data_IF_346571884988
#
_entry.id   IF_346571884988
#
_cell.length_a   1.000
_cell.length_b   1.000
_cell.length_c   1.000
_cell.angle_alpha   90.00
_cell.angle_beta   90.00
_cell.angle_gamma   90.00
#
_symmetry.space_group_name_H-M   'P 1'
#
loop_
_entity.id
_entity.type
_entity.pdbx_description
1 polymer ?
#
# COMPACT_ATOMS: atom_id res chain seq x y z
N UNK A 1 7.18 0.61 18.03
CA UNK A 1 7.19 0.71 17.03
C UNK A 1 8.29 0.31 15.52
N UNK A 2 9.12 1.03 15.67
CA UNK A 2 10.13 1.22 14.88
C UNK A 2 11.04 0.29 14.93
N UNK A 3 11.78 -0.97 16.18
CA UNK A 3 12.49 -1.99 16.67
C UNK A 3 11.26 -2.96 15.67
N UNK A 4 10.76 -2.98 16.15
CA UNK A 4 10.02 -3.96 14.85
C UNK A 4 9.90 -4.29 13.74
N UNK A 5 9.29 -3.13 13.47
CA UNK A 5 9.56 -2.88 11.83
C UNK A 5 10.93 -3.66 10.96
N UNK A 6 12.10 -2.79 12.10
CA UNK A 6 13.48 -3.32 11.74
C UNK A 6 13.10 -4.65 11.54
N UNK A 7 13.08 -5.43 12.40
CA UNK A 7 13.71 -6.64 13.32
C UNK A 7 12.43 -7.67 11.72
N UNK A 8 11.46 -7.19 11.56
CA UNK A 8 10.48 -8.53 10.27
C UNK A 8 11.90 -8.28 9.25
N UNK A 9 11.91 -6.87 8.66
CA UNK A 9 12.55 -6.14 7.61
C UNK A 9 14.22 -6.94 7.56
N UNK A 10 14.85 -7.62 8.52
CA UNK A 10 15.89 -7.98 8.72
C UNK A 10 15.79 -9.45 8.21
N UNK A 11 15.20 -9.99 8.87
CA UNK A 11 14.91 -11.76 8.78
C UNK A 11 14.26 -11.91 6.73
N UNK A 12 13.19 -10.47 6.68
CA UNK A 12 13.34 -10.70 5.10
C UNK A 12 14.07 -11.01 4.12
N UNK A 13 15.34 -9.98 4.39
CA UNK A 13 16.56 -10.05 3.40
C UNK A 13 17.66 -10.49 4.06
N UNK A 14 17.42 -11.76 5.16
CA UNK A 14 18.47 -12.69 5.71
C UNK A 14 19.30 -13.56 4.05
N UNK A 15 18.31 -13.65 3.75
CA UNK A 15 18.71 -14.98 2.08
C UNK A 15 18.89 -13.96 0.86
N UNK A 16 18.12 -13.10 1.28
CA UNK A 16 18.48 -12.32 -0.05
C UNK A 16 19.52 -11.40 -0.26
N UNK A 17 20.40 -10.95 -1.20
CA UNK A 17 21.73 -9.75 -0.99
C UNK A 17 21.64 -8.32 -0.21
N UNK A 18 22.91 -7.89 0.22
CA UNK A 18 22.17 -7.01 1.11
C UNK A 18 21.60 -5.52 0.81
N UNK A 19 20.24 -5.40 0.40
CA UNK A 19 19.67 -4.01 0.36
C UNK A 19 20.27 -2.88 1.06
N UNK A 20 20.39 -1.99 0.55
CA UNK A 20 21.38 -0.80 0.94
C UNK A 20 20.73 -0.05 1.23
N UNK A 21 20.15 0.32 2.62
CA UNK A 21 19.08 1.32 3.59
C UNK A 21 19.16 2.29 2.85
N UNK A 22 20.17 3.02 2.00
CA UNK A 22 20.27 4.42 1.12
C UNK A 22 19.34 3.96 -0.10
N UNK A 23 19.52 2.87 -0.29
CA UNK A 23 18.56 2.80 -2.05
C UNK A 23 16.89 2.78 -1.53
N UNK A 24 16.48 2.15 -1.11
CA UNK A 24 15.25 2.48 0.33
C UNK A 24 14.79 3.76 0.25
N UNK A 25 15.62 4.34 1.58
CA UNK A 25 15.70 6.15 1.34
C UNK A 25 15.44 7.37 0.00
N UNK A 26 16.43 6.44 -0.80
CA UNK A 26 16.65 7.47 -2.00
C UNK A 26 14.93 7.32 -2.61
N UNK A 27 14.64 5.78 -3.22
CA UNK A 27 13.58 5.71 -3.82
C UNK A 27 12.03 6.47 -3.31
N UNK A 28 11.93 6.31 -2.04
CA UNK A 28 11.05 7.19 -1.08
C UNK A 28 10.94 9.20 -1.40
N UNK A 29 12.49 9.30 -1.40
CA UNK A 29 12.35 10.74 -1.48
C UNK A 29 11.60 11.54 -3.06
N UNK A 30 12.03 10.20 -3.91
CA UNK A 30 11.17 10.53 -5.73
C UNK A 30 10.08 10.37 -5.51
N UNK A 31 9.19 9.69 -4.88
CA UNK A 31 8.13 9.62 -4.99
C UNK A 31 7.11 10.33 -3.85
N UNK A 32 7.87 10.75 -2.92
CA UNK A 32 6.97 11.46 -1.52
C UNK A 32 7.53 13.00 -2.50
N UNK A 33 8.02 13.15 -3.72
CA UNK A 33 7.59 14.79 -3.71
C UNK A 33 6.46 15.24 -3.45
N UNK A 34 6.83 16.98 -3.04
CA UNK A 34 5.77 17.60 -2.22
C UNK A 34 4.60 18.02 -3.40
N UNK A 35 5.28 17.94 -4.31
CA UNK A 35 4.40 18.97 -5.30
C UNK A 35 3.20 17.75 -6.22
N UNK A 36 3.17 16.30 -5.56
CA UNK A 36 1.90 15.31 -6.00
C UNK A 36 1.01 15.08 -4.93
N UNK A 37 1.37 15.96 -3.84
CA UNK A 37 0.37 15.86 -2.59
C UNK A 37 -0.64 14.28 -2.78
N UNK A 38 0.22 13.12 -2.68
CA UNK A 38 -0.72 11.76 -2.15
C UNK A 38 -0.09 11.29 -1.21
N UNK A 39 0.89 11.96 -0.07
CA UNK A 39 1.20 11.75 0.69
C UNK A 39 0.74 12.61 1.99
N UNK A 40 -0.53 11.55 2.65
CA UNK A 40 -0.96 11.82 3.48
C UNK A 40 -2.27 10.63 4.43
N UNK A 41 -1.20 10.18 5.06
CA UNK A 41 -2.78 8.65 5.44
C UNK A 41 -3.79 9.03 6.52
N UNK A 42 -4.01 10.51 7.28
CA UNK A 42 -5.05 10.69 7.81
C UNK A 42 -6.28 11.22 6.69
N UNK A 43 -5.78 12.43 5.40
CA UNK A 43 -6.66 12.38 4.30
C UNK A 43 -6.91 11.30 3.41
N UNK A 44 -6.95 9.94 3.71
CA UNK A 44 -7.15 9.17 2.94
C UNK A 44 -5.82 8.60 1.91
N UNK A 45 -4.87 9.04 1.71
CA UNK A 45 -3.46 9.11 0.55
C UNK A 45 -2.59 8.25 1.32
N UNK A 46 -1.30 7.82 0.48
CA UNK A 46 -0.63 6.66 0.71
C UNK A 46 0.01 7.29 1.80
N UNK A 47 0.39 6.76 3.05
CA UNK A 47 1.25 6.71 4.23
C UNK A 47 3.01 6.46 3.84
N UNK A 48 4.01 6.59 4.67
CA UNK A 48 5.30 5.81 4.71
C UNK A 48 5.39 4.31 5.02
N UNK A 49 4.59 3.86 5.82
CA UNK A 49 4.47 2.41 5.96
C UNK A 49 4.13 1.46 4.40
N UNK A 50 2.87 2.35 4.01
CA UNK A 50 2.12 1.91 2.94
C UNK A 50 3.13 1.79 1.51
N UNK A 51 4.21 3.46 1.34
CA UNK A 51 4.86 3.28 0.00
C UNK A 51 6.12 2.49 0.72
N UNK A 52 6.42 2.26 1.68
CA UNK A 52 7.99 1.52 1.97
C UNK A 52 7.50 -0.08 1.50
N UNK A 53 6.31 -0.83 2.17
CA UNK A 53 5.96 -1.87 1.33
C UNK A 53 5.80 -2.11 0.20
N UNK A 54 5.32 -1.37 -0.65
CA UNK A 54 5.17 -1.28 -2.34
C UNK A 54 6.74 -1.22 -2.81
N UNK A 55 7.80 0.21 -2.36
CA UNK A 55 8.75 -0.10 -2.94
C UNK A 55 9.76 -0.93 -2.67
N UNK A 56 9.13 -1.72 -1.54
CA UNK A 56 9.85 -3.13 -1.17
C UNK A 56 9.50 -3.75 -2.16
N UNK A 57 8.49 -4.21 -1.99
CA UNK A 57 7.97 -5.65 -3.21
C UNK A 57 8.58 -5.43 -4.47
N UNK A 58 9.01 -3.42 -5.10
CA UNK A 58 9.46 -3.84 -6.37
C UNK A 58 10.59 -3.77 -6.49
N UNK A 59 11.64 -3.38 -5.43
CA UNK A 59 12.97 -3.68 -4.91
C UNK A 59 12.99 -5.37 -4.94
N UNK A 60 12.70 -6.60 -4.49
CA UNK A 60 12.60 -7.92 -4.04
C UNK A 60 12.34 -8.70 -5.43
N UNK A 61 11.82 -7.76 -6.08
CA UNK A 61 11.74 -8.25 -8.08
C UNK A 61 12.10 -7.87 -8.77
N UNK A 62 13.49 -6.73 -8.46
CA UNK A 62 14.29 -6.01 -9.32
C UNK A 62 15.32 -5.51 -8.55
N UNK A 63 16.05 -6.95 -7.69
CA UNK A 63 17.32 -6.42 -6.70
C UNK A 63 18.45 -5.61 -7.37
N UNK A 64 18.69 -6.58 -8.59
CA UNK A 64 20.32 -5.85 -8.92
C UNK A 64 19.80 -4.31 -10.00
N UNK A 65 18.86 -3.58 -9.89
CA UNK A 65 18.47 -2.80 -10.35
C UNK A 65 19.25 -1.41 -10.36
N UNK A 66 19.42 -0.43 -10.98
CA UNK A 66 19.50 1.35 -10.64
C UNK A 66 18.73 1.84 -10.21
N UNK A 67 19.10 2.64 -9.61
CA UNK A 67 17.69 3.31 -8.81
C UNK A 67 16.36 4.21 -9.61
N UNK A 68 17.25 4.27 -10.57
CA UNK A 68 16.34 5.18 -12.25
C UNK A 68 15.18 4.30 -12.72
N UNK A 69 15.98 2.80 -12.81
CA UNK A 69 14.76 1.67 -12.92
C UNK A 69 14.12 0.95 -12.29
N UNK A 70 14.22 0.81 -10.90
CA UNK A 70 13.42 0.54 -10.15
C UNK A 70 12.22 1.41 -9.88
N UNK A 71 12.46 3.12 -9.78
CA UNK A 71 11.41 3.77 -10.23
C UNK A 71 10.65 3.81 -11.30
N UNK A 72 11.03 3.63 -12.42
CA UNK A 72 10.12 3.59 -13.56
C UNK A 72 9.75 2.30 -13.25
N UNK A 73 10.32 0.71 -13.17
CA UNK A 73 8.97 -0.09 -12.58
C UNK A 73 8.50 0.18 -11.41
N UNK A 74 8.61 1.06 -10.72
CA UNK A 74 7.55 1.30 -9.35
C UNK A 74 6.48 1.76 -10.60
N UNK A 75 6.47 3.34 -11.13
CA UNK A 75 5.12 3.50 -11.63
C UNK A 75 4.55 2.64 -12.67
N UNK A 76 5.67 1.68 -13.70
CA UNK A 76 4.74 0.74 -14.56
C UNK A 76 4.00 -0.68 -13.28
N UNK A 77 4.68 -0.69 -12.44
CA UNK A 77 4.08 -1.30 -11.60
C UNK A 77 2.93 -1.19 -11.31
N UNK A 78 2.52 -0.51 -10.12
CA UNK A 78 1.36 0.25 -9.57
C UNK A 78 0.46 0.92 -10.27
N UNK A 79 0.85 1.40 -11.37
CA UNK A 79 -0.26 1.81 -12.48
C UNK A 79 -0.98 0.67 -13.43
N UNK A 80 -0.32 -0.67 -13.65
CA UNK A 80 -0.68 -1.87 -14.31
C UNK A 80 -1.49 -2.86 -12.74
N UNK A 81 -1.15 -2.15 -12.16
CA UNK A 81 -1.49 -3.33 -10.78
C UNK A 81 -3.00 -3.35 -10.69
N UNK A 82 -3.97 -4.84 -10.71
CA UNK A 82 -5.03 -5.02 -10.53
C UNK A 82 -5.01 -4.88 -8.83
N UNK A 83 -5.57 -3.72 -8.51
CA UNK A 83 -6.06 -3.00 -6.97
C UNK A 83 -7.05 -4.86 -6.04
N UNK A 84 -7.66 -5.61 -7.02
CA UNK A 84 -8.33 -6.99 -6.33
C UNK A 84 -7.36 -7.65 -5.76
N UNK A 85 -5.99 -7.93 -6.11
CA UNK A 85 -5.44 -8.36 -5.72
C UNK A 85 -4.48 -7.11 -4.40
N UNK A 86 -3.92 -8.07 -3.23
CA UNK A 86 -3.34 -7.97 -2.04
C UNK A 86 -2.09 -7.54 -2.56
N UNK A 87 -1.54 -6.63 -2.09
CA UNK A 87 -0.09 -6.00 -1.76
C UNK A 87 0.52 -6.74 -0.53
N UNK A 88 1.19 -8.18 -0.48
CA UNK A 88 2.17 -8.40 0.56
C UNK A 88 3.06 -8.92 0.05
N UNK A 89 4.09 -8.87 1.21
CA UNK A 89 5.80 -9.37 1.03
C UNK A 89 6.09 -10.71 1.38
N UNK A 90 4.92 -11.31 2.08
CA UNK A 90 4.68 -12.86 2.28
C UNK A 90 4.86 -14.06 1.12
N UNK A 91 4.37 -13.28 -0.03
CA UNK A 91 4.59 -14.33 -1.12
C UNK A 91 5.92 -15.09 -1.00
N UNK A 92 6.79 -14.64 0.04
CA UNK A 92 8.00 -15.55 0.07
C UNK A 92 7.81 -16.07 1.36
N UNK A 93 6.97 -16.82 2.07
CA UNK A 93 7.00 -17.33 3.15
C UNK A 93 5.66 -18.42 3.31
N UNK A 94 5.99 -19.72 3.34
CA UNK A 94 5.06 -20.69 3.74
C UNK A 94 4.14 -20.36 5.10
N UNK A 95 3.93 -19.35 5.78
CA UNK A 95 3.25 -18.95 6.68
C UNK A 95 1.70 -18.84 6.26
N UNK A 96 0.76 -19.21 7.01
CA UNK A 96 -0.37 -18.53 6.66
C UNK A 96 -0.25 -17.32 7.03
N UNK A 97 -1.42 -16.17 6.42
CA UNK A 97 -1.64 -15.03 6.43
C UNK A 97 -2.42 -14.64 7.80
N UNK A 98 -1.98 -14.24 8.55
CA UNK A 98 -2.77 -14.22 9.79
C UNK A 98 -4.15 -13.03 9.10
N UNK A 99 -3.99 -12.66 8.29
CA UNK A 99 -4.93 -11.42 7.82
C UNK A 99 -6.31 -12.42 6.74
N UNK A 100 -7.43 -11.95 7.00
CA UNK A 100 -8.65 -12.20 6.10
C UNK A 100 -9.17 -10.79 5.52
N UNK A 101 -9.41 -10.63 4.29
CA UNK A 101 -10.62 -9.70 4.02
C UNK A 101 -11.41 -9.43 4.11
N UNK A 102 -12.13 -10.82 4.65
CA UNK A 102 -13.64 -11.00 4.96
C UNK A 102 -14.24 -10.09 6.60
N UNK A 103 -12.93 -11.01 7.08
CA UNK A 103 -12.81 -10.60 8.86
C UNK A 103 -12.52 -8.51 8.87
N UNK A 104 -11.67 -7.85 8.00
CA UNK A 104 -11.25 -6.93 7.71
C UNK A 104 -12.54 -6.14 7.56
N UNK A 105 -13.57 -6.76 6.36
CA UNK A 105 -14.77 -5.96 5.86
C UNK A 105 -15.66 -5.66 6.67
N UNK A 106 -15.66 -6.53 7.13
CA UNK A 106 -16.83 -6.71 8.61
C UNK A 106 -16.63 -5.91 9.85
N UNK A 107 -15.41 -5.96 10.21
CA UNK A 107 -14.89 -4.61 11.20
C UNK A 107 -15.61 -3.42 10.38
N UNK A 108 -15.39 -2.87 9.05
CA UNK A 108 -15.50 -1.77 8.77
C UNK A 108 -17.12 -1.86 8.49
N UNK A 109 -17.36 -2.71 8.09
CA UNK A 109 -19.12 -2.53 8.23
C UNK A 109 -19.55 -2.11 9.30
N UNK A 110 -19.36 -2.74 10.09
CA UNK A 110 -19.52 -2.50 12.20
C UNK A 110 -19.22 -0.94 12.52
N UNK A 111 -18.16 -0.56 11.62
CA UNK A 111 -17.94 0.92 11.99
C UNK A 111 -19.39 1.84 11.22
N UNK A 112 -19.09 1.95 10.26
CA UNK A 112 -20.12 2.70 9.25
C UNK A 112 -21.80 2.15 9.77
N UNK A 113 -21.83 0.79 9.91
CA UNK A 113 -23.59 0.68 9.99
C UNK A 113 -23.49 0.53 11.33
N UNK A 114 -22.69 0.41 12.24
CA UNK A 114 -23.21 0.72 14.07
C UNK A 114 -24.36 1.57 14.36
N UNK A 115 -25.41 0.96 14.43
CA UNK A 115 -26.43 1.10 15.76
C UNK A 115 -27.04 2.78 15.14
N UNK A 116 -27.51 3.28 13.89
CA UNK A 116 -28.46 4.20 13.70
C UNK A 116 -30.01 3.48 13.24
N UNK A 117 -30.29 3.77 14.57
CA UNK A 117 -32.23 4.04 14.42
C UNK A 117 -32.48 5.21 13.06
N UNK A 118 -33.39 5.17 12.08
CA UNK A 118 -33.63 5.89 11.34
C UNK A 118 -32.80 6.38 9.81
N UNK A 119 -32.34 5.20 9.88
CA UNK A 119 -30.99 5.61 8.04
C UNK A 119 -32.19 5.04 6.94
N UNK A 120 -32.16 5.64 6.01
CA UNK A 120 -33.01 5.19 4.64
C UNK A 120 -31.95 4.24 4.07
N UNK A 121 -32.67 3.56 2.66
CA UNK A 121 -32.03 2.04 2.52
C UNK A 121 -30.96 2.84 1.68
N UNK A 122 -30.91 3.97 0.43
CA UNK A 122 -30.15 4.95 0.14
C UNK A 122 -28.69 5.03 0.30
N UNK A 123 -28.81 5.65 2.50
CA UNK A 123 -27.71 5.94 3.13
C UNK A 123 -27.22 4.19 3.28
N UNK A 124 -27.89 3.56 3.78
CA UNK A 124 -27.38 2.48 4.09
C UNK A 124 -26.54 2.00 3.21
N UNK A 125 -26.74 2.29 2.14
CA UNK A 125 -26.28 1.29 0.09
C UNK A 125 -24.68 2.46 0.42
N UNK A 126 -25.05 3.65 0.44
CA UNK A 126 -23.50 4.81 0.31
C UNK A 126 -22.46 4.38 1.67
N UNK A 127 -22.80 3.97 2.52
CA UNK A 127 -22.01 3.51 4.14
C UNK A 127 -21.18 2.34 3.83
N UNK A 128 -22.01 1.39 3.26
CA UNK A 128 -21.80 0.26 2.90
C UNK A 128 -20.61 -0.01 1.83
N UNK A 129 -20.90 1.06 0.64
CA UNK A 129 -19.59 1.53 -0.45
C UNK A 129 -18.77 2.05 0.10
N UNK A 130 -18.53 3.00 0.92
CA UNK A 130 -17.25 3.54 2.07
C UNK A 130 -16.59 2.35 2.70
N UNK A 131 -16.91 1.22 3.08
CA UNK A 131 -16.47 0.21 3.99
C UNK A 131 -16.00 -0.75 3.09
N UNK A 132 -16.19 -0.73 1.72
CA UNK A 132 -15.22 -1.31 0.81
C UNK A 132 -13.50 -1.23 0.87
N UNK A 133 -13.38 -2.54 0.76
CA UNK A 133 -11.69 -2.22 0.42
C UNK A 133 -11.03 -2.13 -0.39
N UNK A 134 -10.00 -0.72 -0.95
CA UNK A 134 -9.95 0.20 -2.39
C UNK A 134 -8.37 -0.46 -2.65
N UNK A 135 -7.83 -0.46 -1.84
CA UNK A 135 -6.33 -0.63 -1.93
C UNK A 135 -5.73 -1.46 -0.70
N UNK A 136 -5.35 -2.65 -0.78
CA UNK A 136 -5.05 -3.51 0.21
C UNK A 136 -3.27 -3.63 0.24
N UNK A 137 -2.78 -2.93 1.19
CA UNK A 137 -1.02 -3.31 1.35
C UNK A 137 -1.01 -3.76 2.69
N UNK A 138 -0.30 -5.03 2.52
CA UNK A 138 -0.26 -5.58 3.97
C UNK A 138 0.96 -5.06 5.03
N UNK A 139 1.10 -4.97 6.08
CA UNK A 139 2.59 -4.86 7.10
C UNK A 139 3.11 -6.37 6.46
N UNK A 140 4.45 -5.83 6.64
CA UNK A 140 5.47 -7.18 7.02
C UNK A 140 5.53 -8.27 8.09
N UNK A 141 5.48 -7.38 9.26
CA UNK A 141 5.48 -8.04 10.71
C UNK A 141 4.03 -8.82 11.04
N UNK A 142 4.13 -9.79 11.73
CA UNK A 142 2.88 -10.33 12.64
C UNK A 142 2.25 -9.34 13.74
N UNK A 143 1.50 -9.09 14.04
CA UNK A 143 0.42 -9.26 13.45
C UNK A 143 0.26 -8.33 11.80
N UNK A 144 -0.50 -9.06 10.62
CA UNK A 144 -0.73 -8.36 9.49
C UNK A 144 -1.84 -7.57 9.70
N UNK A 145 -1.51 -6.07 8.89
CA UNK A 145 -2.42 -5.61 8.89
C UNK A 145 -2.47 -4.70 7.81
N UNK A 146 -3.90 -4.10 7.16
CA UNK A 146 -3.62 -2.79 6.05
C UNK A 146 -3.22 -1.62 6.71
N UNK A 147 -2.31 -1.35 5.60
CA UNK A 147 -1.84 0.02 6.10
C UNK A 147 -2.03 1.07 5.34
N UNK A 148 -3.39 1.16 4.08
CA UNK A 148 -3.73 1.91 3.39
C UNK A 148 -5.18 1.59 3.65
N UNK A 149 -5.58 1.47 4.93
CA UNK A 149 -6.79 1.26 5.51
C UNK A 149 -7.82 2.24 4.85
N UNK A 150 -7.40 4.23 5.14
CA UNK A 150 -8.19 4.89 5.17
C UNK A 150 -7.90 5.60 3.76
N UNK A 151 -7.75 4.93 2.45
CA UNK A 151 -7.54 5.38 0.97
C UNK A 151 -9.22 4.81 0.54
N UNK A 152 -9.85 6.03 -0.06
CA UNK A 152 -11.33 5.88 -0.31
C UNK A 152 -11.13 6.19 -1.76
N UNK A 153 -12.44 5.89 -2.31
CA UNK A 153 -12.83 5.96 -3.84
C UNK A 153 -12.07 6.94 -4.85
N UNK A 154 -12.34 8.19 -3.91
CA UNK A 154 -11.69 9.26 -4.57
C UNK A 154 -10.15 9.59 -4.63
N UNK A 155 -9.81 9.29 -3.28
CA UNK A 155 -8.11 9.17 -3.12
C UNK A 155 -7.59 8.23 -3.97
N UNK A 156 -8.07 7.24 -4.34
CA UNK A 156 -7.57 5.64 -4.56
C UNK A 156 -7.71 6.95 -6.59
N UNK A 157 -8.47 7.70 -7.25
CA UNK A 157 -8.48 7.89 -8.43
C UNK A 157 -7.46 8.91 -8.51
N UNK A 158 -7.15 9.55 -7.55
CA UNK A 158 -5.88 10.80 -7.45
C UNK A 158 -4.78 10.21 -7.83
N UNK A 159 -4.21 8.91 -6.70
CA UNK A 159 -3.44 8.27 -6.57
C UNK A 159 -2.84 7.73 -8.37
N UNK A 160 -3.95 6.92 -8.33
CA UNK A 160 -3.66 6.21 -9.74
C UNK A 160 -3.53 7.43 -10.88
N UNK A 161 -4.08 8.46 -10.96
CA UNK A 161 -3.81 9.38 -12.09
C UNK A 161 -2.48 10.05 -11.52
N UNK A 162 -1.46 10.29 -10.16
CA UNK A 162 -0.24 10.35 -9.98
C UNK A 162 0.67 9.49 -10.51
N UNK A 163 0.06 7.86 -10.43
CA UNK A 163 1.12 6.82 -11.09
C UNK A 163 1.09 6.92 -12.49
N UNK A 164 -0.25 7.23 -13.46
CA UNK A 164 -0.01 7.53 -14.96
C UNK A 164 0.71 8.65 -14.68
N UNK A 165 0.78 9.85 -14.78
CA UNK A 165 1.87 11.00 -14.54
C UNK A 165 2.89 10.70 -14.41
N UNK A 166 3.73 10.45 -13.38
CA UNK A 166 5.03 9.14 -12.96
C UNK A 166 5.44 8.46 -14.16
N UNK A 167 4.87 7.71 -14.74
CA UNK A 167 5.45 6.73 -15.76
C UNK A 167 5.36 7.38 -17.09
N UNK A 168 4.08 8.70 -17.63
CA UNK A 168 4.39 9.46 -18.66
C UNK A 168 5.84 9.79 -18.48
N UNK A 169 6.22 10.60 -17.32
CA UNK A 169 7.20 11.60 -17.71
C UNK A 169 8.66 10.90 -17.81
N UNK A 170 8.57 9.40 -17.51
CA UNK A 170 9.82 9.27 -17.54
C UNK A 170 9.70 8.02 -18.97
N UNK A 171 9.22 7.89 -19.47
CA UNK A 171 9.32 7.33 -20.98
C UNK A 171 9.61 8.35 -22.09
N UNK A 172 10.30 9.91 -21.85
CA UNK A 172 10.15 10.96 -22.82
C UNK A 172 11.73 11.40 -22.03
#
# INVERSE_FOLDING_TARGET
>A
MYSFFETSFRNLFKNKPKIRPIKIKNALSFICIPDHFIYDGQFGFLNGATLNVLVIKVLLLNFDSSLLYLLQKFFQTYMEWDWQNIVSLDELSNKPLSWSSEEELNKRKGLYLGKKFGISEKEMKRLENHANLIMVVLTPGYPKQNCSFNVNYSTRQIIQKELEIGKISREE
#
